data_IF_741335042813
#
_entry.id   IF_741335042813
#
_cell.length_a   1.000
_cell.length_b   1.000
_cell.length_c   1.000
_cell.angle_alpha   90.00
_cell.angle_beta   90.00
_cell.angle_gamma   90.00
#
_symmetry.space_group_name_H-M   'P 1'
#
loop_
_entity.id
_entity.type
_entity.pdbx_description
1 polymer ?
#
# COMPACT_ATOMS: atom_id res chain seq x y z
N UNK A 1 -13.69 -23.86 3.72
CA UNK A 1 -14.52 -22.84 3.36
C UNK A 1 -15.48 -22.67 2.08
N UNK A 2 -16.59 -23.11 2.70
CA UNK A 2 -17.36 -22.65 1.15
C UNK A 2 -17.34 -21.44 0.32
N UNK A 3 -17.25 -21.53 -0.91
CA UNK A 3 -16.99 -20.66 -1.31
C UNK A 3 -17.81 -19.40 -1.60
N UNK A 4 -19.12 -20.09 -1.74
CA UNK A 4 -20.47 -19.35 -1.41
C UNK A 4 -20.83 -18.42 -0.39
N UNK A 5 -20.25 -18.85 0.65
CA UNK A 5 -20.22 -17.85 2.05
C UNK A 5 -19.01 -17.17 1.89
N UNK A 6 -17.89 -17.00 1.16
CA UNK A 6 -17.05 -16.37 1.16
C UNK A 6 -17.80 -15.23 0.04
N UNK A 7 -18.28 -15.12 -0.81
CA UNK A 7 -18.61 -14.53 -2.05
C UNK A 7 -19.90 -13.55 -1.42
N UNK A 8 -20.50 -14.07 -0.26
CA UNK A 8 -22.11 -13.81 0.56
C UNK A 8 -20.72 -12.30 1.23
N UNK A 9 -20.25 -13.01 2.09
CA UNK A 9 -19.58 -11.98 2.62
C UNK A 9 -19.02 -10.73 2.20
N UNK A 10 -17.95 -10.86 0.96
CA UNK A 10 -17.38 -9.64 0.49
C UNK A 10 -18.89 -9.14 -0.33
N UNK A 11 -19.95 -9.50 -0.67
CA UNK A 11 -21.25 -8.27 -1.16
C UNK A 11 -21.61 -7.82 -0.82
N UNK A 12 -22.15 -8.70 0.52
CA UNK A 12 -22.22 -7.48 1.86
C UNK A 12 -21.56 -6.59 2.07
N UNK A 13 -20.35 -7.04 2.63
CA UNK A 13 -19.21 -5.94 2.73
C UNK A 13 -19.32 -4.89 2.12
N UNK A 14 -18.76 -5.56 0.96
CA UNK A 14 -18.58 -4.43 -0.11
C UNK A 14 -20.11 -3.69 -0.67
N UNK A 15 -21.55 -3.86 -0.67
CA UNK A 15 -22.60 -3.39 -0.57
C UNK A 15 -22.57 -2.34 0.47
N UNK A 16 -22.15 -2.73 1.77
CA UNK A 16 -22.22 -2.11 2.88
C UNK A 16 -21.07 -0.86 3.29
N UNK A 17 -20.27 -0.74 2.21
CA UNK A 17 -19.41 0.67 1.92
C UNK A 17 -20.01 1.02 1.35
N UNK A 18 -20.29 0.55 -0.08
CA UNK A 18 -20.95 2.02 -1.03
C UNK A 18 -22.10 2.15 -0.55
N UNK A 19 -23.49 1.85 0.53
CA UNK A 19 -24.33 2.88 0.73
C UNK A 19 -24.00 3.40 2.09
N UNK A 20 -22.83 3.35 3.34
CA UNK A 20 -22.24 4.30 3.57
C UNK A 20 -21.22 5.25 3.06
N UNK A 21 -20.77 4.62 1.78
CA UNK A 21 -19.68 6.22 1.19
C UNK A 21 -21.41 7.00 0.61
N UNK A 22 -21.97 6.43 0.49
CA UNK A 22 -23.24 7.38 -0.45
C UNK A 22 -23.92 7.98 0.14
N UNK A 23 -24.49 7.60 1.59
CA UNK A 23 -24.72 8.37 2.95
C UNK A 23 -23.78 9.61 3.46
N UNK A 24 -22.59 9.57 3.41
CA UNK A 24 -21.51 10.32 3.88
C UNK A 24 -21.17 11.39 2.78
N UNK A 25 -21.50 11.33 1.69
CA UNK A 25 -21.45 11.99 0.39
C UNK A 25 -22.15 12.09 -0.24
N UNK A 26 -23.23 12.57 -0.12
CA UNK A 26 -24.55 13.36 -0.62
C UNK A 26 -24.20 14.05 -2.48
N UNK A 27 -24.07 13.27 -3.13
CA UNK A 27 -23.98 13.81 -4.85
C UNK A 27 -22.74 12.94 -5.36
N UNK A 28 -21.92 12.48 -5.12
CA UNK A 28 -21.01 11.78 -5.48
C UNK A 28 -21.69 10.52 -6.54
N UNK A 29 -21.80 9.77 -7.74
CA UNK A 29 -21.66 8.92 -8.45
C UNK A 29 -21.62 7.42 -7.95
N UNK A 30 -22.60 6.73 -7.43
CA UNK A 30 -22.91 5.65 -6.84
C UNK A 30 -22.37 4.64 -8.44
N UNK A 31 -22.28 4.52 -9.22
CA UNK A 31 -21.56 4.15 -10.24
C UNK A 31 -20.27 3.65 -9.95
N UNK A 32 -19.37 4.64 -9.98
CA UNK A 32 -18.04 4.33 -9.59
C UNK A 32 -17.72 4.02 -8.08
N UNK A 33 -18.02 3.99 -7.24
CA UNK A 33 -18.46 3.66 -5.96
C UNK A 33 -18.68 1.86 -5.92
N UNK A 34 -19.62 1.38 -7.13
CA UNK A 34 -19.58 0.11 -7.51
C UNK A 34 -18.72 -0.25 -8.10
N UNK A 35 -18.18 0.80 -9.73
CA UNK A 35 -17.34 -0.22 -10.34
C UNK A 35 -16.02 0.01 -9.67
N UNK A 36 -15.65 0.22 -8.66
CA UNK A 36 -14.44 0.15 -7.67
C UNK A 36 -14.38 -0.85 -6.52
N UNK A 37 -15.99 -0.95 -6.50
CA UNK A 37 -15.88 -2.36 -5.42
C UNK A 37 -15.89 -3.70 -6.13
N UNK A 38 -16.51 -3.68 -7.33
CA UNK A 38 -17.04 -5.01 -7.88
C UNK A 38 -15.99 -5.50 -9.07
N UNK A 39 -15.98 -4.39 -9.79
CA UNK A 39 -14.49 -4.51 -10.68
C UNK A 39 -13.18 -4.39 -10.95
N UNK A 40 -12.86 -3.80 -10.56
CA UNK A 40 -11.32 -2.62 -10.09
C UNK A 40 -11.09 -3.42 -8.77
N UNK A 41 -11.72 -3.52 -7.95
CA UNK A 41 -11.09 -4.68 -6.20
C UNK A 41 -10.70 -5.77 -6.85
N UNK A 42 -11.37 -6.59 -7.09
CA UNK A 42 -11.59 -8.20 -7.73
C UNK A 42 -10.38 -8.22 -8.91
N UNK A 43 -10.38 -7.93 -9.84
CA UNK A 43 -9.41 -7.12 -10.86
C UNK A 43 -7.66 -7.22 -10.21
N UNK A 44 -7.90 -5.95 -9.80
CA UNK A 44 -6.42 -5.87 -9.13
C UNK A 44 -5.99 -6.75 -8.25
N UNK A 45 -6.65 -7.45 -7.13
CA UNK A 45 -6.01 -8.32 -6.15
C UNK A 45 -5.89 -9.66 -7.10
N UNK A 46 -6.70 -10.14 -8.40
CA UNK A 46 -6.00 -11.22 -9.09
C UNK A 46 -5.02 -10.79 -9.85
N UNK A 47 -4.94 -9.81 -10.02
CA UNK A 47 -3.36 -9.49 -10.95
C UNK A 47 -2.56 -9.60 -9.64
N UNK A 48 -2.69 -9.03 -9.15
CA UNK A 48 -1.82 -8.97 -7.48
C UNK A 48 -1.35 -10.10 -6.84
N UNK A 49 -2.22 -10.89 -6.53
CA UNK A 49 -2.26 -12.31 -6.07
C UNK A 49 -1.43 -13.16 -7.54
N UNK A 50 -1.39 -13.24 -8.63
CA UNK A 50 -0.63 -14.36 -9.45
C UNK A 50 0.90 -13.13 -9.38
N UNK A 51 0.80 -11.68 -9.31
CA UNK A 51 1.89 -11.75 -9.12
C UNK A 51 3.31 -11.74 -8.10
N UNK A 52 2.74 -11.71 -6.99
CA UNK A 52 2.82 -12.44 -5.37
C UNK A 52 3.00 -13.83 -6.03
N UNK A 53 2.61 -14.88 -6.35
CA UNK A 53 3.25 -16.10 -6.74
C UNK A 53 4.49 -16.39 -7.17
N UNK A 54 4.11 -15.27 -8.69
CA UNK A 54 5.22 -15.88 -9.75
C UNK A 54 6.53 -14.85 -9.50
N UNK A 55 6.21 -13.74 -9.08
CA UNK A 55 7.40 -12.76 -9.30
C UNK A 55 8.11 -12.46 -7.58
N UNK A 56 6.85 -12.50 -6.70
CA UNK A 56 7.05 -12.33 -5.25
C UNK A 56 6.87 -10.51 -4.92
N UNK A 57 6.21 -9.58 -5.28
CA UNK A 57 5.77 -9.01 -5.76
C UNK A 57 4.14 -8.11 -6.11
N UNK A 58 3.64 -7.25 -5.71
CA UNK A 58 2.19 -6.86 -5.25
C UNK A 58 2.48 -5.83 -6.60
N UNK A 59 1.09 -5.85 -7.44
CA UNK A 59 1.14 -4.27 -8.28
C UNK A 59 0.36 -3.58 -7.08
N UNK A 60 0.27 -2.56 -7.11
CA UNK A 60 -0.79 -0.99 -7.08
C UNK A 60 -0.46 0.00 -8.25
N UNK A 61 -1.70 0.29 -8.95
CA UNK A 61 -1.73 1.46 -9.79
C UNK A 61 -1.60 2.65 -9.23
N UNK A 62 -0.88 3.34 -9.21
CA UNK A 62 -0.63 4.69 -8.41
C UNK A 62 -1.66 5.54 -9.06
N UNK A 63 -1.97 6.27 -8.46
CA UNK A 63 -2.96 7.65 -7.88
C UNK A 63 -4.26 7.29 -9.09
N UNK A 64 -5.07 5.84 -8.95
CA UNK A 64 -5.98 5.35 -9.34
C UNK A 64 -7.39 6.00 -8.66
N UNK A 65 -7.29 6.00 -7.53
CA UNK A 65 -8.29 7.22 -6.38
C UNK A 65 -8.16 8.36 -7.25
N UNK A 66 -7.24 8.95 -7.42
CA UNK A 66 -7.42 10.35 -7.63
C UNK A 66 -7.87 10.97 -8.88
N UNK A 67 -7.41 10.05 -9.77
CA UNK A 67 -7.39 10.28 -11.00
C UNK A 67 -9.27 9.45 -11.17
N UNK A 68 -10.24 8.83 -10.30
CA UNK A 68 -11.57 9.47 -10.65
C UNK A 68 -12.42 10.17 -9.81
N UNK A 69 -11.75 10.32 -9.03
CA UNK A 69 -12.17 11.92 -7.95
C UNK A 69 -12.60 12.77 -9.42
N UNK A 70 -10.96 13.21 -9.79
CA UNK A 70 -11.08 14.21 -11.10
C UNK A 70 -12.04 13.97 -12.22
N UNK A 71 -11.64 12.48 -12.69
CA UNK A 71 -12.99 12.52 -13.81
C UNK A 71 -14.24 12.28 -13.36
N UNK A 72 -14.90 11.98 -11.92
CA UNK A 72 -15.85 12.12 -11.51
C UNK A 72 -16.30 13.55 -11.25
N UNK A 73 -15.81 14.53 -11.04
CA UNK A 73 -15.88 16.27 -10.69
C UNK A 73 -16.33 16.40 -12.36
N UNK A 74 -15.06 15.93 -13.08
CA UNK A 74 -15.49 16.55 -14.53
C UNK A 74 -16.06 16.00 -15.75
N UNK A 75 -16.82 14.92 -15.44
CA UNK A 75 -17.71 14.30 -16.33
C UNK A 75 -19.04 13.92 -15.44
N UNK A 76 -19.44 14.48 -14.02
CA UNK A 76 -20.10 14.28 -13.71
C UNK A 76 -21.00 15.32 -12.82
N UNK A 77 -19.73 16.45 -12.99
CA UNK A 77 -20.33 17.65 -12.01
C UNK A 77 -19.79 17.57 -10.62
N UNK A 78 -19.30 16.65 -9.67
CA UNK A 78 -19.36 16.60 -8.20
C UNK A 78 -18.56 17.28 -8.00
N UNK A 79 -18.46 18.43 -7.28
CA UNK A 79 -17.99 19.42 -6.35
C UNK A 79 -17.86 19.05 -5.02
N UNK A 80 -17.22 19.05 -4.72
CA UNK A 80 -16.76 18.76 -2.80
C UNK A 80 -15.54 18.25 -2.41
N UNK A 81 -15.47 18.54 -1.21
CA UNK A 81 -14.08 17.69 -0.47
C UNK A 81 -14.86 16.65 0.10
N UNK A 82 -15.95 16.18 -0.20
CA UNK A 82 -16.08 14.81 1.21
C UNK A 82 -16.14 13.70 0.35
N UNK A 83 -15.71 13.62 -0.73
CA UNK A 83 -15.02 12.61 -1.24
C UNK A 83 -14.13 12.32 -1.14
N UNK A 84 -12.78 12.70 -0.61
CA UNK A 84 -11.48 12.78 -0.30
C UNK A 84 -11.19 12.09 1.25
N UNK A 85 -12.44 12.52 1.80
CA UNK A 85 -12.38 11.71 3.73
C UNK A 85 -13.30 10.46 3.26
N UNK A 86 -13.86 10.23 2.46
CA UNK A 86 -15.32 8.86 2.34
C UNK A 86 -14.35 7.09 2.22
N UNK A 87 -15.21 6.70 2.84
CA UNK A 87 -14.57 5.23 3.15
C UNK A 87 -14.68 4.81 1.93
N UNK A 88 -13.95 4.97 0.57
CA UNK A 88 -14.40 3.67 -0.26
C UNK A 88 -13.26 2.72 -0.64
N UNK A 89 -14.62 1.81 -1.17
CA UNK A 89 -14.36 0.25 -1.64
C UNK A 89 -13.23 0.28 -2.31
N UNK A 90 -11.53 0.52 -2.05
CA UNK A 90 -10.46 0.63 -2.67
C UNK A 90 -9.28 -0.39 -1.74
N UNK A 91 -9.60 -1.78 -2.19
CA UNK A 91 -8.25 -2.57 -1.36
C UNK A 91 -7.80 -3.76 -2.61
N UNK A 92 -6.63 -4.04 -1.75
CA UNK A 92 -5.94 -5.09 -2.51
C UNK A 92 -6.02 -6.13 -1.89
N UNK A 93 -6.81 -7.67 -2.03
CA UNK A 93 -6.88 -8.58 -1.45
C UNK A 93 -5.70 -9.53 -1.87
N UNK A 94 -5.08 -9.26 -2.48
CA UNK A 94 -3.49 -10.02 -2.91
C UNK A 94 -2.73 -10.55 -2.29
N UNK A 95 -2.25 -10.02 -0.98
CA UNK A 95 -1.12 -10.40 0.08
C UNK A 95 -2.13 -11.29 0.85
N UNK A 96 -3.58 -10.93 1.39
CA UNK A 96 -4.45 -11.84 1.66
C UNK A 96 -4.39 -13.70 1.53
N UNK A 97 -4.56 -13.46 -0.25
CA UNK A 97 -4.51 -15.01 -0.61
C UNK A 97 -3.05 -15.63 -0.51
N UNK A 98 -2.18 -14.99 0.06
CA UNK A 98 -0.68 -15.29 0.09
C UNK A 98 -0.47 -16.19 1.80
N UNK A 99 -1.38 -15.12 2.29
CA UNK A 99 -1.56 -15.85 4.24
C UNK A 99 -2.30 -16.66 4.02
N UNK A 100 -3.08 -16.82 3.02
CA UNK A 100 -4.29 -18.10 2.84
C UNK A 100 -3.09 -19.63 2.63
N UNK A 101 -2.32 -19.28 1.70
CA UNK A 101 -1.19 -20.24 1.36
C UNK A 101 -0.18 -21.18 2.31
N UNK A 102 0.77 -19.70 3.26
CA UNK A 102 1.30 -19.60 4.39
C UNK A 102 0.57 -20.41 5.34
N UNK A 103 -1.08 -20.09 5.73
CA UNK A 103 -1.49 -20.76 6.68
C UNK A 103 -1.57 -22.70 6.30
N UNK A 104 -1.89 -22.75 5.28
CA UNK A 104 -2.25 -24.31 4.54
C UNK A 104 -0.71 -25.17 4.71
N UNK A 105 0.36 -24.01 4.44
CA UNK A 105 1.76 -24.80 4.34
C UNK A 105 2.44 -24.70 5.90
N UNK A 106 1.90 -23.98 6.64
CA UNK A 106 2.19 -24.18 8.34
C UNK A 106 1.04 -24.52 8.79
N UNK A 107 0.19 -25.73 8.54
CA UNK A 107 -1.20 -26.22 8.81
C UNK A 107 -1.89 -25.74 10.62
N UNK A 108 -1.37 -24.19 10.28
CA UNK A 108 -2.25 -23.52 11.15
C UNK A 108 -3.94 -23.47 11.26
N UNK A 109 -4.75 -23.69 11.87
CA UNK A 109 -5.67 -23.48 11.54
C UNK A 109 -6.62 -21.66 11.65
N UNK A 110 -7.09 -21.38 10.49
CA UNK A 110 -8.27 -20.36 11.01
C UNK A 110 -8.40 -19.69 11.83
N UNK A 111 -9.22 -20.42 13.03
CA UNK A 111 -9.41 -20.29 14.26
C UNK A 111 -8.35 -19.48 15.26
N UNK A 112 -7.23 -20.17 15.03
CA UNK A 112 -5.92 -20.26 15.61
C UNK A 112 -5.48 -18.70 15.58
N UNK A 113 -5.41 -17.87 14.18
CA UNK A 113 -5.49 -16.84 13.46
C UNK A 113 -6.08 -15.56 13.61
N UNK A 114 -7.49 -15.82 14.14
CA UNK A 114 -8.57 -15.02 14.17
C UNK A 114 -8.58 -14.82 16.23
N UNK A 115 -7.87 -16.02 16.70
CA UNK A 115 -7.88 -16.11 18.27
C UNK A 115 -6.45 -14.98 18.70
N UNK A 116 -5.56 -15.23 17.45
CA UNK A 116 -4.45 -14.41 17.69
C UNK A 116 -4.82 -13.15 17.49
N UNK A 117 -5.32 -12.55 16.82
CA UNK A 117 -5.41 -11.07 15.73
C UNK A 117 -6.77 -10.62 17.05
N UNK A 118 -7.69 -11.59 17.49
CA UNK A 118 -8.34 -10.58 18.96
C UNK A 118 -7.61 -10.52 20.04
N UNK A 119 -6.45 -11.43 20.54
CA UNK A 119 -5.89 -10.83 21.53
C UNK A 119 -4.72 -9.75 20.72
N UNK A 120 -3.81 -9.82 19.91
CA UNK A 120 -3.36 -8.84 19.25
C UNK A 120 -3.88 -7.14 19.29
N UNK A 121 -5.13 -7.41 18.97
CA UNK A 121 -5.78 -6.25 18.64
C UNK A 121 -5.91 -5.10 20.02
N UNK A 122 -6.60 -5.71 21.46
CA UNK A 122 -6.61 -4.92 22.18
C UNK A 122 -5.43 -4.36 23.23
N UNK A 123 -4.30 -5.15 22.74
CA UNK A 123 -2.66 -5.42 23.65
C UNK A 123 -2.31 -3.76 22.83
N UNK A 124 -2.26 -4.03 21.03
CA UNK A 124 -1.98 -3.08 20.39
C UNK A 124 -2.76 -1.94 20.38
N UNK A 125 -3.73 -1.86 20.64
CA UNK A 125 -4.75 -0.58 21.04
C UNK A 125 -4.20 0.40 21.65
N UNK A 126 -4.51 -0.63 23.08
CA UNK A 126 -3.75 -0.36 24.39
C UNK A 126 -2.24 0.25 24.68
N UNK A 127 -0.98 -0.42 23.82
CA UNK A 127 -0.19 -0.06 23.90
C UNK A 127 0.18 1.21 22.99
N UNK A 128 -0.64 1.62 21.95
CA UNK A 128 -1.04 2.54 20.86
C UNK A 128 -1.12 4.11 21.68
N UNK A 129 -2.45 3.57 22.54
CA UNK A 129 -2.78 4.55 23.14
C UNK A 129 -1.88 5.29 24.39
N UNK A 130 -1.16 3.83 25.31
CA UNK A 130 -0.24 5.04 25.95
C UNK A 130 1.03 5.30 25.27
N UNK A 131 1.68 4.96 24.65
CA UNK A 131 2.78 5.59 23.72
C UNK A 131 2.56 6.51 23.08
N UNK A 132 1.15 6.75 22.42
CA UNK A 132 0.96 8.11 21.61
C UNK A 132 0.43 9.23 23.10
N UNK A 133 -0.14 9.22 23.89
CA UNK A 133 -0.16 9.99 25.13
C UNK A 133 1.44 9.75 25.83
N UNK A 134 2.40 9.45 25.99
CA UNK A 134 3.59 9.33 26.43
C UNK A 134 4.18 10.20 25.70
N UNK A 135 4.21 10.17 23.98
CA UNK A 135 5.27 11.12 23.48
C UNK A 135 4.30 12.65 23.18
N UNK A 136 2.84 12.56 23.51
CA UNK A 136 2.02 14.16 23.29
C UNK A 136 2.88 14.44 24.55
N UNK A 137 2.78 13.82 25.78
CA UNK A 137 3.77 14.59 26.70
C UNK A 137 5.01 14.97 26.97
N UNK A 138 6.16 14.11 26.02
CA UNK A 138 7.30 14.90 26.27
C UNK A 138 7.59 16.42 25.55
N UNK A 139 6.84 16.65 24.64
CA UNK A 139 6.92 17.82 23.70
C UNK A 139 5.83 18.16 22.83
N UNK A 140 5.17 19.36 22.68
CA UNK A 140 4.42 19.55 21.99
C UNK A 140 4.76 19.04 20.38
N UNK A 141 3.98 18.61 19.59
CA UNK A 141 3.97 18.27 17.63
C UNK A 141 2.88 19.47 17.37
N UNK A 142 3.95 19.79 16.54
CA UNK A 142 4.98 19.72 15.42
C UNK A 142 6.03 20.86 16.62
N UNK A 143 7.22 20.29 16.98
CA UNK A 143 8.57 20.93 17.45
C UNK A 143 10.10 20.91 16.64
N UNK A 144 10.77 21.37 17.50
CA UNK A 144 11.94 21.16 17.09
C UNK A 144 12.71 19.88 17.81
N UNK A 145 11.81 19.11 18.30
CA UNK A 145 12.63 18.18 19.01
C UNK A 145 11.75 16.77 18.47
N UNK A 146 11.11 16.85 17.26
CA UNK A 146 10.59 16.33 16.27
C UNK A 146 10.39 16.72 14.71
N UNK A 147 11.99 16.62 14.29
CA UNK A 147 11.95 17.17 13.12
C UNK A 147 11.46 16.98 11.77
N UNK A 148 10.98 15.46 11.87
CA UNK A 148 10.34 14.99 11.13
C UNK A 148 8.75 15.21 10.80
N UNK A 149 8.40 15.50 11.72
CA UNK A 149 7.26 15.76 11.77
C UNK A 149 7.21 17.10 11.81
N UNK A 150 7.82 18.38 12.38
CA UNK A 150 7.59 19.43 11.91
C UNK A 150 7.96 19.35 10.14
N UNK A 151 8.84 19.13 9.36
CA UNK A 151 9.16 19.08 8.10
C UNK A 151 7.94 18.43 6.76
N UNK A 152 7.76 17.07 7.29
CA UNK A 152 7.14 16.34 6.56
C UNK A 152 5.46 16.17 6.93
N UNK A 153 5.15 16.55 7.98
CA UNK A 153 3.93 16.61 7.80
C UNK A 153 3.26 17.68 7.29
N UNK A 154 4.06 18.92 7.20
CA UNK A 154 3.55 20.46 6.65
C UNK A 154 3.51 19.61 5.55
N UNK A 155 4.71 19.63 4.66
CA UNK A 155 5.00 18.85 2.99
C UNK A 155 3.84 18.14 3.17
N UNK A 156 3.59 17.00 3.03
CA UNK A 156 2.65 15.79 2.83
C UNK A 156 0.99 16.20 3.15
N UNK A 157 0.83 17.34 4.07
CA UNK A 157 -0.35 17.98 3.97
C UNK A 157 -0.53 18.91 3.11
N UNK A 158 0.18 20.04 2.88
CA UNK A 158 0.92 20.68 1.09
C UNK A 158 0.24 19.75 -0.44
N UNK A 159 0.98 18.93 -0.27
CA UNK A 159 0.57 17.60 -0.97
C UNK A 159 -0.76 16.99 -1.08
N UNK A 160 -1.49 16.78 0.01
CA UNK A 160 -3.00 16.17 -0.60
C UNK A 160 -3.79 17.70 -0.76
N UNK A 161 -3.78 18.69 0.10
CA UNK A 161 -4.43 20.02 0.03
C UNK A 161 -4.30 20.47 -1.83
N UNK A 162 -3.61 20.06 -2.19
CA UNK A 162 -2.80 20.06 -3.78
C UNK A 162 -3.74 19.56 -4.52
N UNK A 163 -3.81 18.50 -4.22
CA UNK A 163 -4.45 17.35 -4.59
C UNK A 163 -6.51 17.63 -4.64
N UNK A 164 -6.44 17.51 -2.95
CA UNK A 164 -7.89 17.85 -2.62
C UNK A 164 -8.54 19.41 -3.78
N UNK A 165 -7.73 20.47 -4.17
CA UNK A 165 -8.00 21.59 -4.53
C UNK A 165 -8.80 21.20 -5.77
N UNK A 166 -8.21 20.26 -6.42
CA UNK A 166 -8.73 19.84 -8.25
C UNK A 166 -10.22 19.15 -7.91
N UNK A 167 -10.99 19.06 -6.98
CA UNK A 167 -12.09 18.86 -6.73
C UNK A 167 -13.22 20.38 -6.40
N UNK A 168 -12.62 21.37 -6.17
CA UNK A 168 -12.63 22.27 -5.99
C UNK A 168 -13.21 23.11 -7.01
N UNK A 169 -14.58 24.39 -7.02
CA UNK A 169 -14.88 25.08 -7.90
C UNK A 169 -13.87 25.91 -8.21
N UNK A 170 -13.19 26.07 -9.46
CA UNK A 170 -12.29 27.00 -9.58
C UNK A 170 -10.82 26.24 -10.88
N UNK A 171 -10.60 27.14 -11.88
CA UNK A 171 -9.30 26.66 -12.49
C UNK A 171 -7.71 25.82 -11.74
N UNK A 172 -8.31 24.71 -11.57
CA UNK A 172 -6.60 24.26 -11.07
C UNK A 172 -6.24 23.45 -12.36
N UNK A 173 -4.52 24.02 -12.23
CA UNK A 173 -3.82 23.27 -13.39
C UNK A 173 -4.48 21.60 -13.53
N UNK A 174 -4.65 20.67 -12.13
CA UNK A 174 -4.86 19.64 -12.02
C UNK A 174 -6.28 18.91 -12.30
N UNK A 175 -7.21 19.88 -12.95
CA UNK A 175 -8.75 19.68 -13.82
C UNK A 175 -8.00 19.50 -14.96
N UNK A 176 -7.05 19.60 -15.50
CA UNK A 176 -6.70 19.77 -17.05
C UNK A 176 -5.40 18.76 -16.86
N UNK A 177 -4.98 18.01 -15.91
CA UNK A 177 -3.98 17.17 -15.90
C UNK A 177 -4.75 15.70 -16.61
N UNK A 178 -6.08 15.56 -16.31
CA UNK A 178 -6.47 14.39 -16.42
C UNK A 178 -6.91 14.33 -18.20
N UNK A 179 -5.95 14.74 -18.73
CA UNK A 179 -5.90 14.61 -20.63
C UNK A 179 -5.87 13.04 -20.89
N UNK A 180 -7.38 12.75 -21.24
CA UNK A 180 -7.29 11.28 -22.21
C UNK A 180 -6.62 10.63 -23.47
N UNK A 181 -5.88 11.45 -23.82
CA UNK A 181 -5.04 11.48 -24.70
C UNK A 181 -3.53 10.87 -24.16
N UNK A 182 -3.65 11.80 -23.12
CA UNK A 182 -1.93 11.21 -22.50
C UNK A 182 -2.03 9.63 -22.14
N UNK A 183 -3.48 8.96 -21.23
CA UNK A 183 -3.65 8.27 -20.71
C UNK A 183 -3.80 7.30 -22.04
N UNK A 184 -4.36 7.19 -23.07
CA UNK A 184 -4.46 6.42 -24.59
C UNK A 184 -3.38 6.09 -24.72
N UNK A 185 -2.14 7.32 -24.84
CA UNK A 185 -0.77 7.23 -25.48
C UNK A 185 -0.04 6.00 -24.50
N UNK A 186 -0.13 6.38 -23.16
CA UNK A 186 0.27 5.48 -22.06
C UNK A 186 -0.36 3.84 -22.13
N UNK A 187 -1.53 3.75 -22.19
CA UNK A 187 -2.13 2.29 -22.74
C UNK A 187 -1.35 1.65 -24.03
N UNK A 188 -1.60 2.33 -25.08
CA UNK A 188 -0.95 2.39 -26.36
C UNK A 188 0.43 1.73 -26.50
N UNK A 189 1.30 2.44 -26.05
CA UNK A 189 2.70 2.32 -25.52
C UNK A 189 2.67 0.87 -24.34
N UNK A 190 2.40 0.72 -23.49
CA UNK A 190 2.35 -0.34 -23.14
C UNK A 190 1.99 -1.86 -23.74
N UNK A 191 0.55 -1.35 -24.77
CA UNK A 191 0.21 -2.66 -25.36
C UNK A 191 0.97 -2.92 -26.24
N UNK A 192 1.51 -2.09 -27.24
CA UNK A 192 2.97 -2.23 -28.50
C UNK A 192 3.70 -2.59 -27.86
N UNK A 193 4.66 -2.25 -26.46
CA UNK A 193 5.83 -3.22 -25.95
C UNK A 193 5.35 -4.63 -25.60
N UNK A 194 4.04 -4.95 -25.07
CA UNK A 194 3.49 -6.12 -24.86
C UNK A 194 3.72 -7.17 -25.67
N UNK A 195 3.10 -6.89 -27.08
CA UNK A 195 3.37 -7.17 -28.21
C UNK A 195 4.46 -7.36 -28.93
N UNK A 196 5.40 -6.53 -28.97
CA UNK A 196 6.69 -6.92 -29.14
C UNK A 196 7.22 -7.78 -28.24
N UNK A 197 7.50 -7.45 -26.88
CA UNK A 197 7.78 -8.70 -25.84
C UNK A 197 7.50 -9.88 -26.33
N UNK A 198 5.66 -10.06 -26.61
CA UNK A 198 5.32 -11.47 -26.75
C UNK A 198 6.08 -12.06 -28.41
N UNK A 199 5.88 -10.99 -29.49
CA UNK A 199 6.38 -11.33 -30.64
C UNK A 199 8.15 -11.61 -31.18
N UNK A 200 8.69 -11.20 -29.89
CA UNK A 200 9.99 -11.80 -29.89
C UNK A 200 10.18 -12.76 -28.39
N UNK A 201 9.66 -13.40 -28.05
CA UNK A 201 9.46 -14.35 -27.04
C UNK A 201 9.96 -13.69 -25.84
N UNK A 202 10.37 -12.33 -25.49
CA UNK A 202 11.22 -11.85 -24.69
C UNK A 202 10.27 -11.80 -23.22
N UNK A 203 10.98 -12.38 -21.95
CA UNK A 203 10.57 -12.47 -20.86
C UNK A 203 9.38 -11.00 -20.17
N UNK A 204 8.42 -11.41 -20.67
CA UNK A 204 7.11 -10.46 -20.20
C UNK A 204 6.81 -9.59 -18.68
N UNK A 205 7.43 -10.37 -18.14
CA UNK A 205 7.78 -10.08 -16.55
C UNK A 205 8.45 -8.75 -16.43
N UNK A 206 9.14 -8.12 -17.89
CA UNK A 206 10.14 -6.69 -17.84
C UNK A 206 9.44 -5.75 -17.64
N UNK A 207 7.90 -6.18 -18.25
CA UNK A 207 6.65 -5.02 -17.92
C UNK A 207 6.55 -4.51 -16.81
N UNK A 208 6.42 -5.90 -16.00
CA UNK A 208 5.86 -5.53 -14.33
C UNK A 208 6.72 -4.67 -13.34
N UNK A 209 8.51 -5.09 -14.09
CA UNK A 209 9.29 -4.34 -12.96
C UNK A 209 9.63 -2.56 -13.58
N UNK A 210 9.18 -2.32 -15.06
CA UNK A 210 8.82 -1.22 -15.47
C UNK A 210 8.25 -0.56 -14.40
N UNK A 211 6.65 -1.27 -14.62
CA UNK A 211 5.74 -0.55 -13.52
C UNK A 211 5.89 -0.22 -12.49
N UNK A 212 6.37 -1.50 -11.43
CA UNK A 212 7.14 -1.25 -10.51
C UNK A 212 8.00 -0.38 -10.21
N UNK A 213 9.23 0.08 -11.11
CA UNK A 213 10.35 1.23 -10.91
C UNK A 213 9.64 2.61 -10.89
N UNK A 214 8.54 2.75 -11.82
CA UNK A 214 7.93 3.97 -11.85
C UNK A 214 6.97 4.48 -11.09
N UNK A 215 6.34 3.50 -10.02
CA UNK A 215 5.01 3.66 -9.59
C UNK A 215 5.25 3.51 -8.13
N UNK A 216 6.49 2.59 -7.28
CA UNK A 216 6.67 1.81 -6.15
C UNK A 216 7.70 2.37 -5.15
N UNK A 217 8.69 2.79 -6.32
CA UNK A 217 10.14 2.22 -5.12
C UNK A 217 10.88 3.53 -5.79
N UNK A 218 11.61 3.95 -4.66
CA UNK A 218 12.55 5.48 -4.46
C UNK A 218 13.79 4.60 -5.46
N UNK A 219 14.24 5.35 -6.28
CA UNK A 219 15.44 4.29 -7.68
C UNK A 219 17.02 4.28 -6.61
N UNK A 220 16.97 4.62 -5.48
CA UNK A 220 17.91 3.84 -4.58
C UNK A 220 17.94 2.76 -3.95
N UNK A 221 16.41 2.48 -4.10
CA UNK A 221 16.05 0.83 -3.65
C UNK A 221 16.46 -0.16 -4.38
N UNK A 222 16.73 0.40 -5.89
CA UNK A 222 16.45 -0.44 -6.98
C UNK A 222 17.73 -1.12 -7.39
N UNK A 223 18.73 -0.04 -6.43
CA UNK A 223 19.97 -0.06 -7.20
C UNK A 223 20.65 -1.03 -5.88
N UNK A 224 20.13 -0.94 -4.71
CA UNK A 224 20.75 -2.13 -3.71
C UNK A 224 20.14 -3.41 -3.82
N UNK A 225 18.92 -3.27 -4.90
CA UNK A 225 18.29 -4.54 -4.89
C UNK A 225 19.29 -5.67 -6.02
N UNK A 226 19.25 -4.56 -7.13
CA UNK A 226 20.16 -5.02 -8.10
C UNK A 226 21.76 -5.65 -7.05
N UNK A 227 21.94 -5.05 -6.67
CA UNK A 227 23.56 -5.13 -5.84
C UNK A 227 23.42 -6.27 -4.53
N UNK A 228 22.37 -6.35 -4.47
CA UNK A 228 21.64 -7.96 -3.77
C UNK A 228 22.09 -9.24 -4.19
N UNK A 229 21.08 -8.79 -5.53
CA UNK A 229 21.42 -9.85 -6.42
C UNK A 229 22.19 -10.07 -6.94
N UNK A 230 23.03 -9.29 -7.42
CA UNK A 230 24.47 -9.76 -8.32
C UNK A 230 25.33 -10.59 -7.09
N UNK A 231 25.29 -10.40 -5.91
CA UNK A 231 26.05 -10.88 -4.99
C UNK A 231 25.35 -12.15 -4.86
N UNK A 232 24.23 -12.30 -4.66
CA UNK A 232 23.00 -13.61 -4.40
C UNK A 232 23.79 -14.70 -5.62
N UNK A 233 23.85 -14.14 -6.74
CA UNK A 233 23.99 -15.09 -7.92
C UNK A 233 25.16 -15.04 -8.23
N UNK A 234 26.71 -14.22 -7.77
CA UNK A 234 28.20 -14.69 -8.22
C UNK A 234 28.64 -15.07 -7.14
N UNK A 235 28.31 -14.43 -6.05
CA UNK A 235 29.47 -14.95 -4.70
C UNK A 235 28.58 -16.44 -3.72
N UNK A 236 26.91 -16.10 -3.67
CA UNK A 236 26.34 -16.84 -2.59
C UNK A 236 25.60 -18.09 -3.31
N UNK A 237 25.71 -18.34 -4.87
CA UNK A 237 25.17 -19.29 -5.81
C UNK A 237 26.14 -20.01 -5.72
N UNK A 238 27.22 -19.44 -5.85
CA UNK A 238 28.75 -20.30 -6.37
C UNK A 238 29.57 -20.64 -5.12
N UNK A 239 28.99 -20.28 -3.98
CA UNK A 239 29.88 -20.52 -2.68
C UNK A 239 29.15 -21.75 -2.30
N UNK A 240 27.89 -21.83 -1.61
CA UNK A 240 26.47 -22.68 -1.20
C UNK A 240 25.39 -23.71 -2.21
N UNK A 241 26.30 -23.68 -3.65
CA UNK A 241 25.20 -24.05 -4.37
C UNK A 241 23.88 -23.88 -4.15
N UNK A 242 22.64 -24.80 -5.19
CA UNK A 242 21.18 -24.58 -5.29
C UNK A 242 20.50 -24.47 -3.67
N UNK A 243 21.56 -24.82 -2.60
CA UNK A 243 20.31 -24.43 -1.07
C UNK A 243 19.99 -23.41 -0.88
N UNK A 244 21.03 -22.38 -1.51
CA UNK A 244 21.10 -21.19 -1.37
C UNK A 244 19.63 -20.33 -1.63
N UNK A 245 19.21 -20.99 -2.34
CA UNK A 245 17.23 -20.35 -2.37
C UNK A 245 16.52 -20.77 -1.06
N UNK A 246 16.42 -21.68 -0.55
CA UNK A 246 16.24 -21.79 1.09
C UNK A 246 16.63 -21.04 1.77
N UNK A 247 18.13 -20.24 1.36
CA UNK A 247 19.03 -19.82 2.72
C UNK A 247 18.12 -17.95 2.55
N UNK A 248 18.38 -18.31 1.72
CA UNK A 248 18.41 -16.25 1.27
C UNK A 248 16.59 -15.81 2.26
N UNK A 249 15.45 -16.49 1.90
CA UNK A 249 14.61 -16.00 2.87
C UNK A 249 14.40 -16.48 4.68
N UNK A 250 14.98 -16.99 4.43
CA UNK A 250 15.63 -17.79 6.41
C UNK A 250 16.19 -16.37 6.69
N UNK A 251 16.97 -15.87 5.69
CA UNK A 251 18.26 -14.89 6.04
C UNK A 251 18.01 -13.36 6.59
N UNK A 252 16.84 -13.09 5.32
CA UNK A 252 15.94 -12.02 5.03
C UNK A 252 14.77 -11.99 6.77
N UNK A 253 14.50 -13.32 6.51
CA UNK A 253 13.42 -13.07 8.31
C UNK A 253 14.08 -12.62 9.39
N UNK A 254 15.49 -13.29 9.56
CA UNK A 254 16.35 -13.26 10.90
C UNK A 254 16.61 -12.00 10.66
N UNK A 255 17.21 -10.80 9.65
CA UNK A 255 17.59 -10.14 9.49
C UNK A 255 16.61 -8.81 9.77
N UNK A 256 15.30 -9.41 9.01
CA UNK A 256 14.16 -8.50 9.00
C UNK A 256 13.55 -8.47 11.01
N UNK A 257 13.83 -9.76 11.46
CA UNK A 257 13.05 -9.62 12.63
C UNK A 257 14.19 -9.07 13.74
N UNK A 258 15.87 -8.95 13.30
CA UNK A 258 16.67 -8.40 14.28
C UNK A 258 16.84 -6.63 13.75
N UNK A 259 16.47 -6.01 12.64
CA UNK A 259 16.02 -4.82 12.88
C UNK A 259 15.06 -4.57 13.68
N UNK A 260 13.83 -5.50 13.68
CA UNK A 260 12.99 -4.93 14.07
C UNK A 260 13.26 -4.87 16.02
N UNK A 261 13.72 -5.91 16.92
CA UNK A 261 14.21 -5.83 18.00
C UNK A 261 15.03 -4.80 18.27
N UNK A 262 15.94 -4.60 17.62
CA UNK A 262 17.09 -3.45 17.92
C UNK A 262 16.54 -1.73 17.76
N UNK A 263 14.99 -1.73 16.72
CA UNK A 263 14.53 -0.65 16.63
C UNK A 263 13.76 -0.21 17.82
N UNK A 264 13.45 -1.53 18.55
CA UNK A 264 12.51 -1.06 19.45
C UNK A 264 13.30 -0.68 20.92
N UNK A 265 14.46 -1.57 20.79
CA UNK A 265 15.55 -1.18 21.70
C UNK A 265 15.80 0.24 21.71
N UNK A 266 16.10 0.71 20.75
CA UNK A 266 16.81 1.91 20.41
C UNK A 266 15.99 2.82 20.83
N UNK A 267 14.80 2.87 20.56
CA UNK A 267 13.60 3.61 20.35
C UNK A 267 13.32 3.65 22.22
N UNK A 268 13.44 3.14 23.08
CA UNK A 268 13.40 2.49 23.72
C UNK A 268 14.14 3.17 24.99
N UNK A 269 16.05 3.30 24.56
CA UNK A 269 16.73 4.15 24.86
C UNK A 269 16.35 5.57 25.02
N UNK A 270 16.15 5.37 23.55
CA UNK A 270 15.91 7.22 23.60
C UNK A 270 14.76 8.06 23.81
N UNK A 271 13.58 6.98 24.43
CA UNK A 271 12.37 7.53 25.00
C UNK A 271 12.58 7.79 26.34
N UNK A 272 13.87 6.94 27.28
CA UNK A 272 13.91 7.18 28.38
C UNK A 272 14.89 8.33 28.27
N UNK A 273 15.93 8.66 27.55
CA UNK A 273 16.80 9.68 27.62
C UNK A 273 16.13 11.24 27.85
N UNK A 274 15.46 10.93 26.69
CA UNK A 274 13.80 12.31 26.25
C UNK A 274 13.51 12.45 27.48
N UNK A 275 13.18 11.66 28.40
CA UNK A 275 12.21 11.94 29.99
C UNK A 275 13.47 12.46 30.61
N UNK A 276 14.33 11.71 30.49
CA UNK A 276 15.28 12.47 31.75
C UNK A 276 15.92 13.83 31.54
N UNK A 277 16.28 14.79 30.35
CA UNK A 277 15.91 15.67 30.17
C UNK A 277 14.74 16.58 30.11
N UNK A 278 13.84 15.91 30.58
CA UNK A 278 12.65 16.62 31.16
C UNK A 278 12.86 17.18 32.77
N UNK A 279 12.86 16.12 33.31
CA UNK A 279 13.03 16.18 34.82
C UNK A 279 14.11 16.91 35.45
N UNK A 280 15.04 17.55 34.72
CA UNK A 280 16.32 18.51 34.62
C UNK A 280 15.63 20.01 34.07
N UNK A 281 14.76 20.40 35.35
CA UNK A 281 14.11 21.67 35.27
C UNK A 281 12.58 21.87 35.29
#
# INVERSE_FOLDING_TARGET
FNIWIAIGIYVFSTTTYIYLSSLLVPGFPWIFLVAYGFLYTPFISYVSARMEGIAGQFVSLPMVQEASFIAAAKFFGYHGIGIWYAPIPYHNYGKATVKFREVELTGTSFRSIIKAELVVLPVVLLASLLFSQYIWQLAPIPSEHYPYAQELWHLRALNTLLLQSSTLEGYSPFFEALNLNYVLWGFGIGAATYWLLAAFNLPILLIYGVTRGLGQTTPHGILLEIIGALIGRYYFMKKYGAPWRQYAPVLLAGFSCGMGLMGMLAMGFTLIMRSLGRLAY
#
